data_IF_011263010488
#
_entry.id   IF_011263010488
#
_cell.length_a   1.000
_cell.length_b   1.000
_cell.length_c   1.000
_cell.angle_alpha   90.00
_cell.angle_beta   90.00
_cell.angle_gamma   90.00
#
_symmetry.space_group_name_H-M   'P 1'
#
loop_
_entity.id
_entity.type
_entity.pdbx_description
1 polymer ?
#
# COMPACT_ATOMS: atom_id res chain seq x y z
N UNK A 1 -38.48 -7.01 58.30
CA UNK A 1 -39.03 -6.45 57.23
C UNK A 1 -38.87 -6.14 56.16
N UNK A 2 -38.78 -6.94 55.17
CA UNK A 2 -37.82 -6.29 53.64
C UNK A 2 -38.79 -5.40 52.78
N UNK A 3 -38.04 -3.84 52.46
CA UNK A 3 -38.59 -3.00 51.80
C UNK A 3 -37.67 -3.26 50.33
N UNK A 4 -38.49 -3.52 49.23
CA UNK A 4 -38.18 -3.41 48.12
C UNK A 4 -37.84 -2.18 47.26
N UNK A 5 -36.61 -1.96 46.83
CA UNK A 5 -36.08 -0.88 46.41
C UNK A 5 -36.38 -1.32 44.74
N UNK A 6 -37.20 -1.52 43.98
CA UNK A 6 -37.02 -1.29 42.50
C UNK A 6 -36.42 -0.16 41.97
N UNK A 7 -35.07 -0.31 41.44
CA UNK A 7 -35.30 1.00 40.71
C UNK A 7 -35.64 0.57 39.37
N UNK A 8 -36.57 2.07 39.06
CA UNK A 8 -37.58 1.69 37.74
C UNK A 8 -36.58 2.01 36.84
N UNK A 9 -35.93 1.52 35.72
CA UNK A 9 -34.73 2.12 34.61
C UNK A 9 -35.50 1.95 33.34
N UNK A 10 -35.50 3.10 32.78
CA UNK A 10 -36.64 3.91 31.62
C UNK A 10 -35.66 3.36 30.17
N UNK A 11 -36.10 2.54 29.24
CA UNK A 11 -35.31 2.39 28.13
C UNK A 11 -35.93 3.17 26.95
N UNK A 12 -35.41 3.29 26.01
CA UNK A 12 -35.72 3.60 24.74
C UNK A 12 -35.90 3.19 23.84
N UNK A 13 -36.47 2.63 23.35
CA UNK A 13 -37.32 2.04 21.89
C UNK A 13 -36.24 2.39 20.65
N UNK A 14 -35.90 3.25 20.37
CA UNK A 14 -35.36 3.88 19.73
C UNK A 14 -33.89 3.71 19.60
N UNK A 15 -33.05 3.75 20.64
CA UNK A 15 -31.44 3.71 20.71
C UNK A 15 -31.38 3.13 21.71
N UNK A 16 -32.32 1.98 22.52
CA UNK A 16 -32.18 1.20 23.64
C UNK A 16 -31.33 1.60 24.68
N UNK A 17 -30.85 3.10 25.08
CA UNK A 17 -30.51 3.46 26.07
C UNK A 17 -31.28 3.58 27.22
N UNK A 18 -30.92 3.11 28.08
CA UNK A 18 -31.22 3.25 29.73
C UNK A 18 -30.78 4.19 30.59
N UNK A 19 -32.46 5.24 31.26
CA UNK A 19 -32.32 6.31 31.85
C UNK A 19 -32.39 5.88 33.14
N UNK A 20 -31.84 6.36 34.68
CA UNK A 20 -32.19 5.87 35.64
C UNK A 20 -33.48 7.20 35.91
N UNK A 21 -33.45 8.06 35.82
CA UNK A 21 -35.61 9.19 36.00
C UNK A 21 -36.03 9.09 34.95
N UNK A 22 -37.25 9.64 35.17
CA UNK A 22 -38.38 9.51 34.07
C UNK A 22 -38.25 11.08 33.36
N UNK A 23 -37.44 11.89 34.02
CA UNK A 23 -37.15 13.37 33.67
C UNK A 23 -36.63 12.91 32.16
N UNK A 24 -35.15 12.63 32.39
CA UNK A 24 -34.21 12.23 31.51
C UNK A 24 -34.66 11.51 30.26
N UNK A 25 -35.47 10.34 30.85
CA UNK A 25 -36.45 9.57 29.48
C UNK A 25 -36.83 10.40 28.94
N UNK A 26 -38.13 11.53 29.47
CA UNK A 26 -39.01 12.36 28.64
C UNK A 26 -38.45 13.36 27.77
N UNK A 27 -36.98 14.05 28.22
CA UNK A 27 -36.48 14.81 27.67
C UNK A 27 -35.84 13.77 26.30
N UNK A 28 -35.55 12.80 26.60
CA UNK A 28 -34.55 12.27 25.32
C UNK A 28 -35.38 11.35 24.41
N UNK A 29 -36.57 10.92 24.69
CA UNK A 29 -37.61 10.24 24.03
C UNK A 29 -38.07 11.20 23.05
N UNK A 30 -38.20 12.64 22.96
CA UNK A 30 -38.64 13.39 22.26
C UNK A 30 -37.67 14.09 21.21
N UNK A 31 -36.47 13.78 21.32
CA UNK A 31 -35.42 14.02 19.91
C UNK A 31 -35.17 12.49 19.89
N UNK A 32 -35.13 11.39 20.31
CA UNK A 32 -34.98 10.11 19.67
C UNK A 32 -35.97 9.31 18.52
N UNK A 33 -37.31 10.07 18.79
CA UNK A 33 -37.97 9.33 18.32
C UNK A 33 -38.06 9.99 16.37
N UNK A 34 -38.27 11.65 16.82
CA UNK A 34 -37.76 12.54 15.83
C UNK A 34 -36.65 12.48 14.57
N UNK A 35 -35.70 11.73 15.38
CA UNK A 35 -34.26 11.50 14.67
C UNK A 35 -34.41 10.49 14.36
N UNK A 36 -35.27 8.99 14.55
CA UNK A 36 -35.24 7.99 13.70
C UNK A 36 -36.46 7.53 13.09
N UNK A 37 -37.62 9.03 12.97
CA UNK A 37 -38.72 8.87 11.42
C UNK A 37 -37.49 9.19 10.29
N UNK A 38 -38.11 9.00 9.35
CA UNK A 38 -37.69 8.79 7.48
C UNK A 38 -37.73 10.54 7.37
N UNK A 39 -36.89 10.38 6.50
CA UNK A 39 -36.71 12.45 5.92
C UNK A 39 -38.05 12.54 5.35
N UNK A 40 -38.75 11.90 4.87
CA UNK A 40 -40.16 12.67 4.24
C UNK A 40 -41.21 13.22 5.99
N UNK A 41 -41.44 11.51 6.53
CA UNK A 41 -42.05 12.20 7.87
C UNK A 41 -41.73 13.25 8.83
N UNK A 42 -40.25 13.18 8.48
CA UNK A 42 -39.66 14.56 9.42
C UNK A 42 -40.34 15.94 8.61
N UNK A 43 -39.98 15.77 7.10
CA UNK A 43 -40.69 16.88 6.41
C UNK A 43 -42.26 17.12 6.99
N UNK A 44 -43.13 16.37 6.80
CA UNK A 44 -43.83 16.62 7.14
C UNK A 44 -44.35 16.94 8.12
N UNK A 45 -43.77 16.31 9.39
CA UNK A 45 -44.11 16.92 10.76
C UNK A 45 -43.32 18.04 10.80
N UNK A 46 -42.41 18.89 10.19
CA UNK A 46 -42.18 20.07 10.15
C UNK A 46 -43.35 21.32 9.48
N UNK A 47 -43.77 20.43 8.22
CA UNK A 47 -45.11 21.68 7.73
C UNK A 47 -46.06 21.43 8.57
N UNK A 48 -46.50 19.78 9.41
CA UNK A 48 -47.64 20.25 9.80
C UNK A 48 -47.45 20.79 11.51
N UNK A 49 -47.13 22.66 11.78
CA UNK A 49 -46.60 22.83 12.69
C UNK A 49 -47.73 22.75 13.89
N UNK A 50 -48.31 22.16 14.57
CA UNK A 50 -49.71 22.33 14.96
C UNK A 50 -49.64 22.45 16.65
N UNK A 51 -48.46 21.80 16.96
CA UNK A 51 -47.79 22.79 18.12
C UNK A 51 -46.55 23.21 18.16
N UNK A 52 -46.03 24.47 18.48
CA UNK A 52 -44.41 25.11 19.17
C UNK A 52 -44.16 24.87 20.15
N UNK A 53 -42.42 24.13 20.37
CA UNK A 53 -42.40 23.01 21.20
C UNK A 53 -42.36 24.43 22.21
N UNK A 54 -42.46 23.95 23.84
CA UNK A 54 -42.88 25.30 25.05
C UNK A 54 -40.73 25.88 24.48
N UNK A 55 -40.52 26.86 25.32
CA UNK A 55 -39.45 27.74 25.43
C UNK A 55 -38.34 27.15 26.32
N UNK A 56 -38.60 25.52 27.12
CA UNK A 56 -37.84 24.88 27.53
C UNK A 56 -38.27 23.74 26.79
N UNK A 57 -38.75 23.12 26.02
CA UNK A 57 -38.11 22.19 25.26
C UNK A 57 -37.03 22.99 24.33
N UNK A 58 -37.52 23.84 23.59
CA UNK A 58 -36.51 24.32 22.10
C UNK A 58 -35.50 24.63 23.15
N UNK A 59 -34.94 25.36 24.21
CA UNK A 59 -33.28 25.61 25.26
C UNK A 59 -33.32 24.17 25.43
N UNK A 60 -33.79 22.85 25.98
CA UNK A 60 -33.14 21.88 25.61
C UNK A 60 -32.54 21.19 24.49
N UNK A 61 -33.62 21.41 23.17
CA UNK A 61 -32.73 21.04 21.74
C UNK A 61 -31.05 22.01 21.59
N UNK A 62 -31.26 22.96 21.56
CA UNK A 62 -30.32 24.08 21.63
C UNK A 62 -28.88 23.58 22.51
N UNK A 63 -29.41 23.11 23.54
CA UNK A 63 -28.14 22.76 24.72
C UNK A 63 -27.62 21.28 23.73
N UNK A 64 -28.72 20.68 23.31
CA UNK A 64 -27.91 19.48 22.79
C UNK A 64 -27.47 19.48 21.58
N UNK A 65 -27.69 20.48 20.49
CA UNK A 65 -27.59 21.03 19.27
C UNK A 65 -25.72 21.32 19.79
N UNK A 66 -25.82 21.97 20.96
CA UNK A 66 -24.22 22.97 20.88
C UNK A 66 -23.67 22.00 21.23
N UNK A 67 -23.50 21.29 22.50
CA UNK A 67 -23.07 20.00 23.22
C UNK A 67 -22.45 19.35 21.85
N UNK A 68 -23.53 18.80 20.69
CA UNK A 68 -23.35 18.08 19.52
C UNK A 68 -21.98 18.69 18.31
N UNK A 69 -22.55 20.16 18.66
CA UNK A 69 -21.24 20.96 17.43
C UNK A 69 -19.97 20.94 18.40
N UNK A 70 -19.88 21.14 19.30
CA UNK A 70 -18.45 21.19 19.99
C UNK A 70 -17.83 19.69 19.89
N UNK A 71 -18.54 19.00 20.21
CA UNK A 71 -18.02 17.27 19.65
C UNK A 71 -17.61 17.33 18.51
N UNK A 72 -18.25 17.64 17.59
CA UNK A 72 -17.89 17.55 15.97
C UNK A 72 -17.01 18.42 15.75
N UNK A 73 -16.96 19.70 15.96
CA UNK A 73 -15.69 20.38 15.69
C UNK A 73 -14.32 20.20 16.72
N UNK A 74 -14.43 19.60 17.67
CA UNK A 74 -13.45 18.65 17.98
C UNK A 74 -12.92 17.88 17.61
N UNK A 75 -13.85 16.61 16.73
CA UNK A 75 -13.49 15.83 15.99
C UNK A 75 -12.72 15.89 14.66
N UNK A 76 -13.41 17.16 14.29
CA UNK A 76 -13.00 17.87 12.60
C UNK A 76 -11.30 18.17 12.91
N UNK A 77 -11.33 19.01 13.87
CA UNK A 77 -10.09 19.54 14.09
C UNK A 77 -9.03 18.49 14.64
N UNK A 78 -9.21 17.28 15.12
CA UNK A 78 -8.41 16.27 15.35
C UNK A 78 -8.01 15.49 14.10
N UNK A 79 -8.89 15.43 13.02
CA UNK A 79 -9.21 14.49 11.72
C UNK A 79 -7.79 15.96 10.68
N UNK A 80 -7.96 17.22 11.01
CA UNK A 80 -7.61 18.09 9.97
C UNK A 80 -5.92 17.62 10.30
N UNK A 81 -5.66 18.10 12.10
CA UNK A 81 -4.49 17.78 12.43
C UNK A 81 -3.89 16.23 11.93
N UNK A 82 -4.70 15.76 11.88
CA UNK A 82 -4.05 14.23 11.54
C UNK A 82 -3.57 14.04 10.27
N UNK A 83 -4.74 14.76 9.15
CA UNK A 83 -4.27 14.95 7.78
C UNK A 83 -3.31 15.72 7.58
N UNK A 84 -3.41 16.69 8.02
CA UNK A 84 -2.09 18.42 7.95
C UNK A 84 -0.88 17.57 8.27
N UNK A 85 -0.48 16.58 9.30
CA UNK A 85 0.42 15.55 9.09
C UNK A 85 0.57 14.73 8.75
N UNK A 86 0.03 13.99 8.28
CA UNK A 86 0.18 13.50 6.49
C UNK A 86 0.56 14.10 5.29
N UNK A 87 -0.50 14.80 5.49
CA UNK A 87 0.17 15.76 4.15
C UNK A 87 0.75 16.89 4.04
N UNK A 88 1.63 16.52 5.27
CA UNK A 88 3.17 17.44 5.56
C UNK A 88 4.15 16.89 4.62
N UNK A 89 4.38 17.01 3.26
CA UNK A 89 4.98 16.42 2.36
C UNK A 89 6.53 16.50 2.69
N UNK A 90 7.15 15.22 3.73
CA UNK A 90 8.02 14.55 4.04
C UNK A 90 8.94 14.12 3.15
N UNK A 91 9.46 15.11 2.62
CA UNK A 91 10.74 14.87 1.48
C UNK A 91 11.52 13.74 1.56
N UNK A 92 11.00 12.85 1.33
CA UNK A 92 11.63 11.12 0.96
C UNK A 92 12.41 11.23 1.00
N UNK A 93 13.11 11.90 -0.20
CA UNK A 93 14.42 12.06 -0.63
C UNK A 93 15.72 12.53 -0.18
N UNK A 94 15.04 13.71 0.67
CA UNK A 94 15.97 14.56 2.06
C UNK A 94 15.96 13.43 2.98
N UNK A 95 15.33 12.93 3.37
CA UNK A 95 15.29 11.46 4.96
C UNK A 95 16.11 10.26 4.37
N UNK A 96 16.11 10.11 3.35
CA UNK A 96 16.78 8.74 2.46
C UNK A 96 18.46 9.44 2.33
N UNK A 97 18.79 10.58 2.22
CA UNK A 97 20.26 11.19 1.54
C UNK A 97 20.85 11.97 3.37
N UNK A 98 19.87 11.98 4.31
CA UNK A 98 20.30 12.03 5.63
C UNK A 98 20.82 10.73 6.06
N UNK A 99 20.19 9.67 5.90
CA UNK A 99 20.66 8.85 6.70
C UNK A 99 22.35 8.58 6.15
N UNK A 100 22.66 8.03 8.06
CA UNK A 100 24.65 7.85 8.24
C UNK A 100 24.51 6.64 7.45
N UNK A 101 23.94 5.43 6.99
CA UNK A 101 23.71 4.09 7.09
C UNK A 101 23.08 4.54 5.78
N UNK A 102 24.42 4.02 4.48
CA UNK A 102 23.85 4.30 2.70
C UNK A 102 24.14 2.70 2.35
N UNK A 103 23.46 2.14 1.55
CA UNK A 103 24.05 0.29 0.79
C UNK A 103 25.46 0.47 0.29
N UNK A 104 25.86 -0.62 0.55
CA UNK A 104 27.66 -0.81 0.01
C UNK A 104 27.56 -0.79 -1.83
N UNK A 105 26.63 -1.19 -2.23
CA UNK A 105 26.34 -1.67 -3.93
C UNK A 105 25.09 -0.11 -4.13
N UNK A 106 25.75 0.47 -5.14
CA UNK A 106 24.57 0.87 -6.56
C UNK A 106 23.52 0.29 -6.95
N UNK A 107 22.68 0.76 -6.61
CA UNK A 107 21.49 -0.01 -7.81
C UNK A 107 22.17 -0.54 -8.97
N UNK A 108 22.75 0.16 -9.91
CA UNK A 108 23.34 -0.62 -11.06
C UNK A 108 24.50 -2.18 -10.79
N UNK A 109 25.36 -1.94 -9.91
CA UNK A 109 25.84 -2.98 -9.23
C UNK A 109 25.46 -4.32 -8.62
N UNK A 110 23.93 -3.78 -8.23
CA UNK A 110 23.27 -4.90 -7.20
C UNK A 110 22.71 -5.30 -8.64
N UNK A 111 22.40 -4.63 -9.41
CA UNK A 111 21.15 -5.67 -11.21
C UNK A 111 22.43 -6.28 -11.76
N UNK A 112 23.74 -5.56 -12.00
CA UNK A 112 24.62 -6.41 -12.83
C UNK A 112 25.14 -7.33 -12.22
N UNK A 113 25.03 -7.54 -10.99
CA UNK A 113 25.47 -8.72 -10.31
C UNK A 113 24.60 -9.59 -9.89
N UNK A 114 23.15 -9.54 -9.86
CA UNK A 114 22.61 -10.79 -10.32
C UNK A 114 22.74 -11.68 -10.59
N UNK A 115 22.38 -13.35 -10.36
CA UNK A 115 22.56 -14.45 -10.47
C UNK A 115 21.63 -14.84 -11.92
N UNK A 116 22.01 -14.70 -13.03
CA UNK A 116 21.20 -14.90 -14.12
C UNK A 116 21.01 -16.37 -14.49
N UNK A 117 22.28 -17.14 -14.04
CA UNK A 117 22.30 -18.51 -14.35
C UNK A 117 21.46 -19.17 -14.12
N UNK A 118 21.27 -18.84 -12.64
CA UNK A 118 20.18 -19.76 -11.81
C UNK A 118 18.67 -19.67 -11.60
N UNK A 119 18.59 -18.40 -12.51
CA UNK A 119 17.24 -17.68 -11.99
C UNK A 119 16.45 -17.71 -13.60
N UNK A 120 17.58 -18.38 -14.54
CA UNK A 120 16.57 -18.43 -16.39
C UNK A 120 15.88 -20.11 -15.63
N UNK A 121 16.36 -20.96 -14.98
CA UNK A 121 15.23 -21.88 -14.58
C UNK A 121 13.96 -21.75 -13.87
N UNK A 122 13.81 -20.41 -13.53
CA UNK A 122 12.49 -19.67 -13.15
C UNK A 122 11.45 -19.70 -14.40
N UNK A 123 12.78 -18.99 -15.31
CA UNK A 123 11.85 -18.18 -16.42
C UNK A 123 11.07 -19.36 -17.37
N UNK A 124 12.20 -20.18 -17.54
CA UNK A 124 11.55 -21.82 -18.02
C UNK A 124 10.31 -22.32 -17.40
N UNK A 125 9.84 -22.20 -16.42
CA UNK A 125 8.93 -22.96 -15.57
C UNK A 125 7.59 -22.27 -15.59
N UNK A 126 8.31 -21.07 -15.27
CA UNK A 126 6.71 -19.77 -15.38
C UNK A 126 6.65 -18.79 -16.02
N UNK A 127 7.09 -17.54 -16.48
CA UNK A 127 7.20 -16.39 -17.55
C UNK A 127 8.78 -15.48 -17.17
N UNK A 128 8.73 -15.04 -18.31
CA UNK A 128 9.95 -13.61 -18.11
C UNK A 128 9.37 -12.74 -16.77
N UNK A 129 8.16 -11.87 -16.78
CA UNK A 129 7.53 -11.13 -16.00
C UNK A 129 7.92 -11.56 -14.31
N UNK A 130 7.71 -12.97 -14.14
CA UNK A 130 7.54 -13.68 -13.03
C UNK A 130 8.99 -13.85 -12.54
N UNK A 131 9.61 -14.61 -13.58
CA UNK A 131 11.03 -14.85 -13.21
C UNK A 131 12.34 -13.29 -13.26
N UNK A 132 11.96 -12.09 -13.39
CA UNK A 132 12.53 -10.67 -13.42
C UNK A 132 12.15 -10.67 -11.89
N UNK A 133 10.94 -10.68 -11.36
CA UNK A 133 10.12 -10.03 -10.14
C UNK A 133 10.87 -11.14 -9.22
N UNK A 134 11.17 -12.53 -9.12
CA UNK A 134 12.00 -13.94 -8.49
C UNK A 134 13.49 -12.77 -8.55
N UNK A 135 14.00 -12.61 -9.18
CA UNK A 135 15.37 -12.16 -9.72
C UNK A 135 15.76 -10.80 -8.46
N UNK A 136 14.60 -9.99 -8.48
CA UNK A 136 14.91 -8.80 -7.63
C UNK A 136 14.43 -9.51 -6.24
N UNK A 137 13.85 -10.80 -5.96
CA UNK A 137 13.28 -11.37 -4.69
C UNK A 137 14.69 -11.85 -4.10
N UNK A 138 15.57 -12.57 -4.70
CA UNK A 138 16.57 -13.92 -4.52
C UNK A 138 17.36 -12.98 -4.55
N UNK A 139 18.40 -11.55 -4.83
CA UNK A 139 19.26 -10.78 -4.81
C UNK A 139 20.11 -11.28 -5.16
N UNK A 140 21.18 -10.54 -4.42
CA UNK A 140 22.70 -10.79 -4.54
C UNK A 140 23.36 -11.19 -2.88
N UNK A 141 23.90 -12.18 -2.64
CA UNK A 141 24.23 -12.77 -1.20
C UNK A 141 23.78 -12.25 -0.46
N UNK A 142 24.10 -11.45 0.74
CA UNK A 142 22.90 -10.17 1.87
C UNK A 142 22.02 -9.59 1.74
N UNK A 143 22.21 -9.16 0.10
CA UNK A 143 21.46 -8.27 -0.15
C UNK A 143 20.21 -8.65 -1.08
N UNK A 144 18.83 -9.46 0.08
CA UNK A 144 17.96 -9.72 -0.38
C UNK A 144 17.02 -8.82 0.13
N UNK A 145 15.55 -9.37 -1.00
CA UNK A 145 14.39 -8.32 -0.26
C UNK A 145 14.25 -8.63 1.07
N UNK A 146 14.93 -9.59 1.61
CA UNK A 146 14.13 -9.91 3.06
C UNK A 146 14.56 -8.75 4.30
N UNK A 147 16.28 -8.43 3.63
CA UNK A 147 17.05 -7.45 4.34
C UNK A 147 17.01 -6.42 3.67
N UNK A 148 16.16 -5.08 3.74
CA UNK A 148 15.45 -4.20 2.78
C UNK A 148 16.41 -3.21 3.32
N UNK A 149 17.48 -2.94 4.63
CA UNK A 149 17.99 -1.42 5.00
C UNK A 149 19.30 -2.04 3.84
N UNK A 150 19.79 -2.92 3.85
CA UNK A 150 21.34 -2.62 2.90
C UNK A 150 20.92 -2.69 1.33
N UNK A 151 19.42 -2.69 0.65
CA UNK A 151 19.61 -3.24 -0.71
C UNK A 151 19.47 -1.80 -1.13
N UNK A 152 19.98 -1.25 -2.40
CA UNK A 152 20.18 0.01 -2.58
C UNK A 152 18.63 0.25 -3.69
N UNK A 153 17.28 -0.04 -3.06
CA UNK A 153 15.93 0.25 -4.41
C UNK A 153 15.51 -0.34 -2.87
N UNK A 154 14.08 1.40 -2.61
CA UNK A 154 13.42 1.21 -1.70
C UNK A 154 11.92 1.30 -2.41
N UNK A 155 10.63 1.45 -1.94
CA UNK A 155 9.72 1.85 -1.89
C UNK A 155 8.93 2.45 -0.43
N UNK A 156 7.74 3.23 -0.87
CA UNK A 156 6.92 3.76 0.42
C UNK A 156 5.47 3.69 0.16
N UNK A 157 4.87 3.49 1.22
CA UNK A 157 3.32 2.78 1.33
C UNK A 157 2.82 4.47 0.46
N UNK A 158 2.98 5.63 1.22
CA UNK A 158 2.69 7.38 0.61
C UNK A 158 2.58 7.51 -0.85
N UNK A 159 3.54 6.55 -1.67
CA UNK A 159 3.64 6.96 -2.94
C UNK A 159 3.43 5.57 -3.59
N UNK A 160 2.61 5.55 -4.34
CA UNK A 160 2.54 4.23 -5.12
C UNK A 160 3.33 4.25 -6.54
N UNK A 161 3.69 3.06 -6.62
CA UNK A 161 4.38 3.28 -7.98
C UNK A 161 6.08 3.64 -8.07
N UNK A 162 6.46 4.71 -6.62
CA UNK A 162 7.92 5.34 -6.67
C UNK A 162 8.69 4.42 -6.41
N UNK A 163 9.42 4.56 -6.94
CA UNK A 163 11.14 3.74 -6.63
C UNK A 163 12.26 4.82 -6.48
N UNK A 164 12.74 4.66 -5.25
CA UNK A 164 13.83 5.03 -4.71
C UNK A 164 14.81 4.38 -4.71
N UNK A 165 16.00 4.44 -5.88
CA UNK A 165 17.70 3.81 -5.50
C UNK A 165 18.45 4.79 -5.48
N UNK A 166 19.67 4.47 -4.63
CA UNK A 166 20.81 4.62 -4.57
C UNK A 166 21.81 4.45 -5.73
N UNK A 167 22.39 5.73 -5.89
CA UNK A 167 23.56 5.42 -7.31
C UNK A 167 23.72 6.42 -7.90
N UNK A 168 24.53 6.97 -9.22
CA UNK A 168 24.51 8.21 -9.98
C UNK A 168 23.57 8.31 -10.55
N UNK A 169 22.70 9.70 -10.61
CA UNK A 169 21.63 9.80 -11.26
C UNK A 169 22.64 10.11 -12.29
N UNK A 170 22.80 11.13 -12.51
CA UNK A 170 24.09 11.92 -13.13
C UNK A 170 25.52 11.05 -13.35
N UNK A 171 25.84 11.00 -14.90
CA UNK A 171 27.21 10.63 -14.81
C UNK A 171 28.30 10.70 -14.30
N UNK A 172 28.51 12.51 -13.50
CA UNK A 172 29.35 13.26 -13.46
C UNK A 172 28.70 13.63 -11.62
N UNK A 173 27.98 13.31 -11.54
CA UNK A 173 27.73 12.83 -9.61
C UNK A 173 28.74 12.19 -8.70
N UNK A 174 29.44 13.27 -7.95
CA UNK A 174 30.67 13.22 -7.23
C UNK A 174 30.68 11.60 -6.78
N UNK A 175 29.27 11.70 -5.55
CA UNK A 175 29.04 10.64 -4.74
C UNK A 175 27.17 9.51 -5.23
N UNK A 176 27.58 8.55 -5.02
CA UNK A 176 26.55 8.10 -5.01
C UNK A 176 25.09 8.69 -4.42
N UNK A 177 23.66 8.82 -4.56
CA UNK A 177 22.76 9.77 -3.96
C UNK A 177 21.72 8.48 -4.08
N UNK A 178 20.53 8.87 -3.36
CA UNK A 178 19.47 8.14 -3.39
C UNK A 178 18.28 9.38 -4.38
N UNK A 179 18.04 8.81 -5.12
CA UNK A 179 17.02 9.51 -6.44
C UNK A 179 16.13 8.93 -6.42
N UNK A 180 14.98 9.20 -7.13
CA UNK A 180 14.06 8.80 -7.97
C UNK A 180 13.99 8.09 -8.88
N UNK A 181 13.78 6.47 -9.44
CA UNK A 181 13.93 5.99 -10.63
C UNK A 181 12.93 6.38 -11.15
N UNK A 182 13.08 6.67 -12.78
CA UNK A 182 12.08 6.74 -13.42
C UNK A 182 11.47 5.76 -14.59
N UNK A 183 10.31 5.43 -14.62
CA UNK A 183 9.63 4.56 -15.40
C UNK A 183 10.39 4.03 -16.56
N UNK A 184 11.08 4.88 -17.67
CA UNK A 184 11.68 4.92 -18.66
C UNK A 184 13.08 4.18 -18.22
N UNK A 185 13.63 4.63 -17.79
CA UNK A 185 15.14 4.23 -16.83
C UNK A 185 14.88 2.76 -15.94
N UNK A 186 14.04 2.44 -15.46
CA UNK A 186 13.28 0.99 -14.76
C UNK A 186 13.30 0.45 -16.15
N UNK A 187 12.45 0.55 -17.27
CA UNK A 187 12.45 -0.41 -18.53
C UNK A 187 13.53 -0.93 -19.20
N UNK A 188 14.71 0.16 -19.13
CA UNK A 188 16.03 -0.36 -19.79
C UNK A 188 16.51 -1.05 -18.98
N UNK A 189 16.49 -1.11 -17.36
CA UNK A 189 16.69 -2.01 -16.48
C UNK A 189 16.25 -3.44 -16.97
N UNK A 190 14.83 -3.77 -17.29
CA UNK A 190 14.35 -4.70 -17.56
C UNK A 190 14.32 -4.94 -18.71
N UNK A 191 15.24 -4.37 -19.44
CA UNK A 191 15.34 -4.65 -21.26
C UNK A 191 16.99 -5.32 -20.84
N UNK A 192 17.41 -4.74 -19.69
CA UNK A 192 18.44 -5.49 -19.78
C UNK A 192 19.04 -6.55 -18.82
N UNK A 193 17.76 -6.88 -18.25
CA UNK A 193 18.17 -8.18 -17.71
C UNK A 193 17.44 -9.34 -18.53
N UNK A 194 16.70 -9.13 -19.31
CA UNK A 194 16.07 -9.96 -20.52
C UNK A 194 17.07 -10.18 -21.56
N UNK A 195 17.93 -8.89 -22.15
CA UNK A 195 19.43 -9.35 -22.86
C UNK A 195 20.08 -10.76 -21.89
N UNK A 196 20.20 -10.41 -21.05
CA UNK A 196 21.35 -11.38 -20.36
C UNK A 196 20.45 -12.49 -19.71
N UNK A 197 19.40 -12.96 -19.83
CA UNK A 197 18.95 -14.35 -19.95
C UNK A 197 18.90 -15.02 -21.09
N UNK A 198 18.61 -13.80 -22.40
CA UNK A 198 18.96 -14.36 -23.75
C UNK A 198 20.18 -14.63 -24.07
N UNK A 199 21.25 -14.10 -23.08
CA UNK A 199 22.23 -14.48 -23.25
C UNK A 199 23.04 -15.67 -23.12
N UNK A 200 22.86 -15.60 -21.17
CA UNK A 200 22.69 -17.04 -20.48
C UNK A 200 22.00 -17.87 -20.68
N UNK A 201 20.58 -18.38 -21.64
CA UNK A 201 20.07 -19.42 -22.29
C UNK A 201 20.62 -20.34 -22.81
N UNK A 202 21.65 -20.04 -23.78
CA UNK A 202 22.29 -21.16 -24.74
C UNK A 202 23.29 -22.10 -23.75
N UNK A 203 23.90 -21.46 -23.19
CA UNK A 203 25.15 -22.18 -22.18
C UNK A 203 24.75 -22.70 -20.92
N UNK A 204 23.03 -22.41 -20.33
CA UNK A 204 22.64 -22.87 -19.63
C UNK A 204 21.65 -24.70 -20.23
N UNK A 205 20.92 -24.24 -21.20
CA UNK A 205 20.68 -25.36 -22.00
C UNK A 205 21.68 -26.22 -22.71
N UNK A 206 22.42 -25.68 -23.15
CA UNK A 206 23.64 -26.95 -23.22
C UNK A 206 24.40 -27.30 -22.02
N UNK A 207 24.21 -26.80 -21.11
CA UNK A 207 24.57 -27.52 -19.89
C UNK A 207 23.89 -28.55 -19.88
N UNK A 208 22.17 -28.61 -19.58
CA UNK A 208 21.18 -29.40 -18.97
C UNK A 208 21.21 -30.40 -20.03
N UNK A 209 21.67 -30.52 -21.33
CA UNK A 209 21.13 -31.56 -22.16
C UNK A 209 22.77 -32.15 -22.82
N UNK A 210 24.12 -31.75 -22.53
CA UNK A 210 25.14 -31.84 -22.14
C UNK A 210 24.97 -33.76 -22.36
N UNK A 211 24.25 -34.44 -22.02
CA UNK A 211 24.24 -36.30 -21.39
C UNK A 211 23.56 -36.74 -22.60
N UNK A 212 22.65 -35.47 -23.27
CA UNK A 212 22.08 -36.42 -24.02
C UNK A 212 22.00 -36.28 -25.65
N UNK A 213 23.16 -37.74 -26.31
CA UNK A 213 23.88 -37.33 -27.43
C UNK A 213 22.47 -37.46 -28.96
N UNK A 214 21.29 -37.66 -28.60
CA UNK A 214 20.64 -37.03 -29.74
C UNK A 214 20.13 -36.17 -29.46
N UNK A 215 20.29 -35.33 -30.46
CA UNK A 215 19.62 -33.69 -31.03
C UNK A 215 18.09 -33.91 -31.01
N UNK A 216 17.19 -34.71 -30.82
CA UNK A 216 15.93 -34.73 -31.07
C UNK A 216 15.25 -33.61 -31.67
N UNK A 217 14.54 -33.48 -32.91
CA UNK A 217 13.66 -32.31 -33.29
C UNK A 217 12.93 -31.93 -31.81
N UNK A 218 12.45 -32.76 -30.95
CA UNK A 218 11.83 -32.29 -29.75
C UNK A 218 12.60 -31.36 -29.14
N UNK A 219 14.26 -31.11 -29.15
CA UNK A 219 14.73 -30.34 -28.11
C UNK A 219 14.75 -29.43 -28.68
N UNK A 220 14.71 -29.44 -30.16
CA UNK A 220 14.84 -27.80 -31.07
C UNK A 220 13.52 -27.14 -30.69
N UNK A 221 12.27 -28.09 -30.65
CA UNK A 221 11.40 -27.06 -30.58
C UNK A 221 11.15 -26.83 -29.51
N UNK A 222 11.44 -27.47 -28.45
CA UNK A 222 11.83 -26.80 -26.85
C UNK A 222 12.52 -25.79 -26.95
N UNK A 223 13.89 -25.39 -27.87
CA UNK A 223 14.56 -24.43 -27.35
C UNK A 223 13.70 -23.55 -28.16
N UNK A 224 13.16 -23.97 -29.42
CA UNK A 224 12.29 -22.42 -30.10
C UNK A 224 11.09 -22.21 -29.33
N UNK A 225 10.34 -23.15 -28.43
CA UNK A 225 9.54 -22.40 -27.37
C UNK A 225 9.54 -21.41 -26.66
N UNK A 226 11.02 -21.52 -25.81
CA UNK A 226 11.62 -21.03 -24.95
C UNK A 226 12.10 -19.31 -25.23
N UNK A 227 12.35 -19.45 -26.76
CA UNK A 227 12.99 -18.21 -27.36
C UNK A 227 11.67 -17.17 -27.22
N UNK A 228 10.71 -17.85 -28.21
CA UNK A 228 9.23 -17.39 -27.75
C UNK A 228 9.14 -16.76 -26.86
N UNK A 229 9.25 -17.54 -25.79
CA UNK A 229 8.37 -17.66 -24.35
C UNK A 229 9.45 -15.77 -24.42
N UNK A 230 11.02 -16.15 -24.37
CA UNK A 230 12.04 -14.98 -24.07
C UNK A 230 12.09 -13.72 -25.20
N UNK A 231 11.29 -13.50 -25.90
CA UNK A 231 10.82 -12.49 -27.09
C UNK A 231 9.70 -12.10 -26.75
N UNK A 232 8.84 -12.55 -25.75
CA UNK A 232 7.59 -11.82 -25.24
C UNK A 232 6.27 -12.07 -25.78
N UNK A 233 6.39 -13.37 -26.33
CA UNK A 233 5.15 -14.20 -26.84
C UNK A 233 4.07 -13.70 -27.61
N UNK A 234 2.97 -13.35 -26.73
CA UNK A 234 1.85 -12.77 -27.21
C UNK A 234 2.00 -11.34 -26.22
N UNK A 235 2.34 -11.16 -25.44
CA UNK A 235 2.76 -10.00 -24.34
C UNK A 235 3.40 -8.75 -24.91
N UNK A 236 3.17 -7.07 -25.13
CA UNK A 236 3.35 -6.53 -25.44
C UNK A 236 4.82 -6.00 -24.24
N UNK A 237 5.91 -5.31 -25.01
CA UNK A 237 6.97 -4.75 -23.70
C UNK A 237 5.88 -3.90 -22.83
N UNK A 238 5.34 -3.18 -23.11
CA UNK A 238 4.72 -1.63 -22.09
C UNK A 238 3.87 -3.42 -21.68
N UNK A 239 2.96 -3.94 -21.42
CA UNK A 239 1.97 -4.12 -20.52
C UNK A 239 3.51 -5.24 -19.57
N UNK A 240 4.24 -6.45 -20.18
CA UNK A 240 5.41 -6.76 -19.62
C UNK A 240 6.01 -5.95 -18.49
N UNK A 241 6.72 -4.71 -18.93
CA UNK A 241 7.32 -3.76 -17.90
C UNK A 241 6.21 -3.29 -16.82
N UNK A 242 5.35 -3.06 -16.88
CA UNK A 242 4.08 -2.79 -15.91
C UNK A 242 3.65 -3.50 -14.59
N UNK A 243 3.81 -4.90 -15.55
CA UNK A 243 3.41 -6.47 -14.42
C UNK A 243 4.85 -6.31 -13.50
N UNK A 244 6.06 -6.19 -14.39
CA UNK A 244 7.29 -6.08 -13.86
C UNK A 244 7.22 -4.87 -12.13
N UNK A 245 7.50 -4.11 -13.00
CA UNK A 245 7.03 -2.38 -11.90
C UNK A 245 6.17 -2.82 -11.27
N UNK A 246 5.17 -3.64 -11.36
CA UNK A 246 4.05 -3.63 -9.77
C UNK A 246 4.53 -5.03 -9.43
N UNK A 247 5.02 -5.90 -9.85
CA UNK A 247 5.66 -7.02 -9.34
C UNK A 247 6.43 -6.69 -8.11
N UNK A 248 7.59 -6.12 -8.50
CA UNK A 248 8.64 -5.46 -7.73
C UNK A 248 8.01 -4.49 -6.42
N UNK A 249 7.43 -3.20 -7.47
CA UNK A 249 6.71 -2.48 -5.88
C UNK A 249 5.95 -3.44 -4.88
N UNK A 250 5.05 -4.24 -5.36
CA UNK A 250 4.61 -4.87 -3.63
C UNK A 250 5.60 -6.32 -3.48
N UNK A 251 6.87 -6.66 -3.92
CA UNK A 251 7.22 -7.37 -3.33
C UNK A 251 8.25 -6.73 -2.17
N UNK A 252 8.62 -5.46 -2.75
CA UNK A 252 9.32 -4.61 -2.00
C UNK A 252 8.45 -3.80 -0.66
N UNK A 253 7.41 -3.57 -0.90
CA UNK A 253 6.35 -3.46 -0.18
C UNK A 253 5.28 -4.03 1.39
N UNK A 254 5.55 -5.33 0.69
CA UNK A 254 5.14 -6.35 1.68
C UNK A 254 6.45 -6.69 2.68
N UNK A 255 7.98 -6.55 2.39
CA UNK A 255 8.60 -7.14 3.09
C UNK A 255 9.23 -5.65 3.83
N UNK A 256 8.42 -4.74 3.51
CA UNK A 256 9.13 -3.22 4.47
C UNK A 256 7.96 -3.01 5.79
N UNK A 257 8.74 -3.47 6.58
CA UNK A 257 8.36 -3.16 8.07
C UNK A 257 8.28 -1.86 8.73
N UNK A 258 9.46 -0.93 8.04
CA UNK A 258 9.82 0.56 8.06
C UNK A 258 9.13 1.81 7.54
N UNK A 259 7.83 1.38 7.67
CA UNK A 259 6.76 2.43 7.80
C UNK A 259 6.38 2.49 9.44
N UNK A 260 6.42 1.60 9.97
CA UNK A 260 6.90 1.74 11.37
C UNK A 260 7.12 2.48 12.66
N UNK A 261 9.19 2.62 12.00
CA UNK A 261 10.08 3.17 12.19
C UNK A 261 9.74 5.10 11.71
N UNK A 262 9.08 4.85 10.87
CA UNK A 262 8.76 6.40 10.39
C UNK A 262 7.88 7.32 10.92
N UNK A 263 6.37 6.21 11.48
CA UNK A 263 5.62 7.12 12.16
C UNK A 263 5.91 7.23 13.59
N UNK A 264 6.50 6.46 14.23
CA UNK A 264 6.93 6.17 15.63
C UNK A 264 8.01 7.76 16.11
N UNK A 265 8.83 8.10 15.12
CA UNK A 265 10.07 9.50 15.21
C UNK A 265 8.95 10.93 14.60
N UNK A 266 7.67 10.62 14.43
CA UNK A 266 6.95 12.56 14.55
C UNK A 266 5.82 12.39 15.59
#
# INVERSE_FOLDING_TARGET
>A
MNGCDSSINYRCDYCNHEYRTRDKYSEHIVFCEFSHKTKREQEEDIEMFETMPTQKHMFLILKQLALRVDKLERENEILRNVAAKANKKINILEWLNKQETKPSKTFKEWVLAFDYENTIKDVFQIDIPTAIIHTFERGVGELTLKNIENIPIRVFLQKKNIFYVYGKEKSNDPEPTWYVLSDDIFDKWIDYMMDRFLMVFPIWFEKQHKSNPAYSKELEDEKNGFYKKLLGGKITEESRNQRVRHGVFKSLQKNSKMISDYVTMT
#
